data_IF_252183928942
#
_entry.id   IF_252183928942
#
_cell.length_a   1.000
_cell.length_b   1.000
_cell.length_c   1.000
_cell.angle_alpha   90.00
_cell.angle_beta   90.00
_cell.angle_gamma   90.00
#
_symmetry.space_group_name_H-M   'P 1'
#
loop_
_entity.id
_entity.type
_entity.pdbx_description
1 polymer ?
#
# COMPACT_ATOMS: atom_id res chain seq x y z
N UNK A 1 -32.01 -2.01 12.28
CA UNK A 1 -31.29 -2.62 10.68
C UNK A 1 -30.92 -1.26 10.15
N UNK A 2 -31.93 -0.05 9.89
CA UNK A 2 -31.84 1.04 9.26
C UNK A 2 -29.71 1.49 10.05
N UNK A 3 -29.54 1.42 10.98
CA UNK A 3 -28.20 2.18 11.60
C UNK A 3 -27.19 1.01 11.42
N UNK A 4 -27.23 -0.44 10.92
CA UNK A 4 -26.41 -1.29 10.23
C UNK A 4 -26.09 -1.04 8.97
N UNK A 5 -27.32 -0.93 8.21
CA UNK A 5 -27.49 -0.29 6.99
C UNK A 5 -26.34 0.98 6.66
N UNK A 6 -26.04 2.08 7.50
CA UNK A 6 -25.13 3.14 7.55
C UNK A 6 -23.86 2.91 7.53
N UNK A 7 -23.95 1.93 9.04
CA UNK A 7 -22.47 1.57 8.99
C UNK A 7 -21.65 0.77 7.96
N UNK A 8 -22.71 -0.04 7.05
CA UNK A 8 -21.93 -0.59 5.99
C UNK A 8 -21.58 0.13 5.01
N UNK A 9 -22.38 1.30 4.45
CA UNK A 9 -22.23 2.17 3.69
C UNK A 9 -20.75 3.31 4.01
N UNK A 10 -20.70 3.33 5.74
CA UNK A 10 -19.47 4.41 6.02
C UNK A 10 -18.41 3.66 5.70
N UNK A 11 -18.49 2.44 5.95
CA UNK A 11 -17.09 1.32 5.59
C UNK A 11 -16.46 1.25 4.12
N UNK A 12 -17.60 1.18 3.77
CA UNK A 12 -17.42 1.08 1.92
C UNK A 12 -17.11 2.23 1.53
N UNK A 13 -17.39 3.17 2.14
CA UNK A 13 -17.01 5.01 1.55
C UNK A 13 -15.33 5.34 2.05
N UNK A 14 -14.95 4.65 3.02
CA UNK A 14 -13.97 4.43 3.62
C UNK A 14 -12.81 3.93 2.81
N UNK A 15 -13.62 2.41 2.38
CA UNK A 15 -12.58 1.33 1.46
C UNK A 15 -11.43 1.87 0.18
N UNK A 16 -11.55 3.18 0.03
CA UNK A 16 -10.97 4.29 -0.89
C UNK A 16 -9.94 4.54 -0.46
N UNK A 17 -9.31 4.68 0.59
CA UNK A 17 -8.23 5.48 1.33
C UNK A 17 -7.13 4.02 1.85
N UNK A 18 -7.66 2.83 1.64
CA UNK A 18 -6.53 1.52 1.60
C UNK A 18 -6.50 0.94 0.25
N UNK A 19 -5.28 0.89 -0.06
CA UNK A 19 -4.78 0.37 -1.54
C UNK A 19 -4.09 -1.32 -0.62
N UNK A 20 -4.59 -2.17 -1.68
CA UNK A 20 -3.81 -3.33 -1.61
C UNK A 20 -3.06 -3.24 -2.76
N UNK A 21 -1.30 -3.38 -2.58
CA UNK A 21 -0.48 -3.31 -3.27
C UNK A 21 0.69 -4.80 -2.72
N UNK A 22 1.52 -4.78 -3.74
CA UNK A 22 2.48 -6.39 -3.52
C UNK A 22 2.89 -6.30 -2.05
N UNK A 23 3.17 -5.60 -1.52
CA UNK A 23 3.41 -5.22 0.32
C UNK A 23 2.61 -5.32 1.09
N UNK A 24 1.19 -5.17 1.05
CA UNK A 24 -0.13 -5.35 1.49
C UNK A 24 -1.12 -4.55 1.56
N UNK A 25 -1.18 -3.89 2.91
CA UNK A 25 -2.16 -2.88 2.49
C UNK A 25 -1.44 -1.91 3.21
N UNK A 26 -1.28 -0.46 2.26
CA UNK A 26 -1.47 1.12 2.26
C UNK A 26 -2.02 1.85 2.34
N UNK A 27 -2.12 3.07 2.28
CA UNK A 27 -2.46 3.99 1.67
C UNK A 27 -1.80 4.44 0.37
N UNK A 28 -0.99 3.76 -0.30
CA UNK A 28 -0.31 4.05 -1.79
C UNK A 28 -0.55 2.95 -2.40
N UNK A 29 -0.68 3.39 -3.75
CA UNK A 29 -1.19 2.42 -4.46
C UNK A 29 0.21 2.21 -5.38
N UNK A 30 1.35 2.82 -5.51
CA UNK A 30 3.15 2.10 -5.79
C UNK A 30 3.41 2.11 -3.91
N UNK A 31 4.75 1.43 -4.31
CA UNK A 31 5.64 1.12 -3.51
C UNK A 31 6.50 1.89 -3.43
N UNK A 32 6.61 2.77 -2.40
CA UNK A 32 8.15 3.64 -1.91
C UNK A 32 9.54 3.53 -1.63
N UNK A 33 9.75 2.56 -3.17
CA UNK A 33 10.85 2.16 -3.43
C UNK A 33 11.69 3.38 -4.14
N UNK A 34 13.10 3.11 -3.76
CA UNK A 34 14.19 4.04 -4.46
C UNK A 34 14.84 3.08 -5.11
N UNK A 35 14.86 3.54 -6.34
CA UNK A 35 15.35 3.24 -7.68
C UNK A 35 16.77 4.51 -7.97
N UNK A 36 17.78 3.66 -8.46
CA UNK A 36 19.00 4.84 -8.45
C UNK A 36 19.73 3.81 -9.34
N UNK A 37 21.15 4.39 -9.77
CA UNK A 37 22.38 3.71 -10.49
C UNK A 37 23.11 4.22 -8.89
N UNK A 38 23.62 3.23 -8.55
CA UNK A 38 25.44 2.91 -8.25
C UNK A 38 26.44 4.10 -8.80
N UNK A 39 27.88 4.02 -8.26
CA UNK A 39 28.52 4.75 -9.13
C UNK A 39 29.51 4.01 -9.52
N UNK A 40 29.21 2.54 -10.07
CA UNK A 40 29.96 1.88 -10.70
C UNK A 40 28.38 1.77 -11.89
N UNK A 41 27.40 2.37 -12.22
CA UNK A 41 26.51 2.28 -13.40
C UNK A 41 25.53 1.13 -12.97
N UNK A 42 25.80 0.32 -11.67
CA UNK A 42 24.93 -1.00 -11.37
C UNK A 42 23.19 -0.13 -10.81
N UNK A 43 22.23 -0.85 -11.05
CA UNK A 43 21.02 -0.54 -11.30
C UNK A 43 20.92 -1.16 -9.53
N UNK A 44 20.03 -0.52 -8.82
CA UNK A 44 19.65 -0.81 -7.19
C UNK A 44 18.40 -0.31 -7.26
N UNK A 45 17.81 -1.17 -6.91
CA UNK A 45 16.35 -1.01 -6.24
C UNK A 45 15.96 -1.36 -4.71
N UNK A 46 15.52 -0.55 -3.70
CA UNK A 46 15.46 -0.46 -2.43
C UNK A 46 14.21 -0.37 -1.96
N UNK A 47 13.64 -1.08 -1.46
CA UNK A 47 11.91 -0.76 -0.38
C UNK A 47 12.22 -1.46 0.53
N UNK A 48 11.09 -1.05 1.10
CA UNK A 48 10.75 -0.88 2.66
C UNK A 48 10.41 -2.07 2.42
N UNK A 49 10.53 -3.06 3.94
CA UNK A 49 10.13 -4.67 4.60
C UNK A 49 9.06 -4.58 4.50
N UNK A 50 8.47 -5.77 3.53
CA UNK A 50 7.26 -6.12 3.28
C UNK A 50 6.72 -6.66 4.98
N UNK A 51 5.50 -6.41 5.17
CA UNK A 51 4.46 -6.43 5.83
C UNK A 51 4.39 -8.32 5.97
N UNK A 52 3.80 -8.61 4.41
CA UNK A 52 3.70 -9.71 4.54
C UNK A 52 5.01 -10.72 4.69
N UNK A 53 6.30 -10.68 4.12
CA UNK A 53 7.35 -11.54 4.45
C UNK A 53 7.86 -11.73 5.92
N UNK A 54 7.13 -11.56 7.21
CA UNK A 54 7.65 -11.15 8.65
C UNK A 54 7.17 -13.25 8.72
#
# INVERSE_FOLDING_TARGET
>A
MKNVIILIFVLFFLSGCLWFNERGVSTRYYNDCKEYYDATGTYQKQCPQNIIDW
#
